data_IF_743324028218
#
_entry.id   IF_743324028218
#
_cell.length_a   1.000
_cell.length_b   1.000
_cell.length_c   1.000
_cell.angle_alpha   90.00
_cell.angle_beta   90.00
_cell.angle_gamma   90.00
#
_symmetry.space_group_name_H-M   'P 1'
#
loop_
_entity.id
_entity.type
_entity.pdbx_description
1 polymer ?
#
# COMPACT_ATOMS: atom_id res chain seq x y z
N UNK A 1 23.44 -7.39 12.30
CA UNK A 1 22.64 -6.22 12.49
C UNK A 1 21.36 -6.25 13.35
N UNK A 2 20.57 -7.09 12.86
CA UNK A 2 19.19 -7.41 13.49
C UNK A 2 18.92 -7.11 15.09
N UNK A 3 20.29 -8.32 15.95
CA UNK A 3 20.67 -8.83 17.26
C UNK A 3 21.23 -7.39 18.05
N UNK A 4 21.26 -6.14 17.69
CA UNK A 4 21.39 -5.20 18.10
C UNK A 4 20.21 -4.19 18.40
N UNK A 5 18.96 -4.36 17.64
CA UNK A 5 17.76 -3.50 18.07
C UNK A 5 17.06 -4.03 18.37
N UNK A 6 16.62 -2.84 19.38
CA UNK A 6 15.28 -3.20 20.71
C UNK A 6 14.04 -3.13 19.82
N UNK A 7 13.74 -4.22 19.83
CA UNK A 7 12.10 -5.04 19.22
C UNK A 7 10.90 -4.26 19.75
N UNK A 8 10.98 -3.85 21.05
CA UNK A 8 10.18 -2.89 21.33
C UNK A 8 10.08 -1.52 21.12
N UNK A 9 11.30 -0.90 20.04
CA UNK A 9 10.81 0.08 19.39
C UNK A 9 10.62 -0.02 17.76
N UNK A 10 10.05 -1.46 17.58
CA UNK A 10 9.92 -1.14 16.15
C UNK A 10 8.61 -1.73 15.95
N UNK A 11 8.05 -0.72 15.14
CA UNK A 11 6.65 -1.06 14.60
C UNK A 11 7.04 -1.68 13.25
N UNK A 12 6.11 -2.60 13.19
CA UNK A 12 5.43 -3.34 11.88
C UNK A 12 4.52 -2.96 10.84
N UNK A 13 4.57 -2.66 9.81
CA UNK A 13 3.41 -1.64 9.06
C UNK A 13 3.49 -2.84 7.73
N UNK A 14 2.37 -2.99 7.30
CA UNK A 14 1.71 -3.89 5.84
C UNK A 14 1.13 -3.16 5.74
N UNK A 15 0.54 -2.74 4.29
CA UNK A 15 -0.28 -1.85 3.76
C UNK A 15 -0.57 -2.40 2.24
N UNK A 16 -2.29 -2.90 2.43
CA UNK A 16 -2.58 -3.87 1.35
C UNK A 16 -3.49 -2.54 0.37
N UNK A 17 -3.14 -2.54 -0.76
CA UNK A 17 -3.93 -1.51 -1.87
C UNK A 17 -4.23 -2.40 -2.94
N UNK A 18 -5.22 -1.89 -3.81
CA UNK A 18 -6.24 -2.09 -4.87
C UNK A 18 -6.53 -0.93 -5.81
N UNK A 19 -6.51 -1.25 -7.06
CA UNK A 19 -6.52 0.09 -7.98
C UNK A 19 -7.82 1.22 -6.86
N UNK A 20 -7.67 2.52 -7.00
CA UNK A 20 -8.98 3.00 -6.98
C UNK A 20 -9.90 2.99 -7.43
N UNK A 21 -9.81 2.78 -9.35
CA UNK A 21 -10.92 1.82 -9.82
C UNK A 21 -10.66 0.68 -10.83
N UNK A 22 -11.51 -0.19 -11.11
CA UNK A 22 -11.59 -1.24 -11.20
C UNK A 22 -10.46 -1.44 -12.79
N UNK A 23 -10.59 -0.43 -13.56
CA UNK A 23 -9.23 -0.70 -14.69
C UNK A 23 -9.47 0.54 -15.08
N UNK A 24 -8.69 1.19 -16.62
CA UNK A 24 -8.35 2.40 -16.65
C UNK A 24 -9.78 3.34 -17.45
N UNK A 25 -10.71 2.10 -18.00
CA UNK A 25 -11.40 2.89 -18.52
C UNK A 25 -12.02 3.95 -18.03
N UNK A 26 -12.20 3.59 -16.85
CA UNK A 26 -13.31 4.15 -15.79
C UNK A 26 -12.34 5.74 -15.43
N UNK A 27 -11.09 6.00 -15.32
CA UNK A 27 -10.52 7.09 -14.78
C UNK A 27 -10.73 8.06 -16.02
N UNK A 28 -11.12 9.28 -15.75
CA UNK A 28 -11.42 10.69 -16.34
C UNK A 28 -10.23 10.83 -17.42
N UNK A 29 -10.13 12.00 -18.47
CA UNK A 29 -9.17 12.14 -19.11
C UNK A 29 -7.66 12.60 -18.22
N UNK A 30 -8.19 13.52 -17.41
CA UNK A 30 -6.90 14.05 -16.45
C UNK A 30 -6.59 12.80 -15.77
N UNK A 31 -7.26 12.09 -15.17
CA UNK A 31 -6.60 10.88 -14.35
C UNK A 31 -5.82 9.65 -15.01
N UNK A 32 -5.89 9.41 -16.38
CA UNK A 32 -5.56 9.01 -17.48
C UNK A 32 -4.09 9.55 -17.47
N UNK A 33 -4.06 10.68 -17.95
CA UNK A 33 -2.81 11.48 -18.22
C UNK A 33 -2.10 12.14 -17.55
N UNK A 34 -2.28 11.68 -16.03
CA UNK A 34 -1.37 11.79 -14.87
C UNK A 34 -1.02 10.48 -14.57
N UNK A 35 -2.04 9.27 -14.87
CA UNK A 35 -1.28 7.98 -15.06
C UNK A 35 -0.07 7.66 -16.05
N UNK A 36 -0.82 8.23 -17.38
CA UNK A 36 0.48 7.78 -18.02
C UNK A 36 1.78 8.65 -17.84
N UNK A 37 1.83 9.51 -17.62
CA UNK A 37 3.01 10.61 -16.96
C UNK A 37 3.85 10.22 -15.66
N UNK A 38 3.20 9.52 -14.49
CA UNK A 38 3.99 9.01 -13.28
C UNK A 38 3.95 7.91 -13.90
N UNK A 39 3.85 6.78 -14.30
CA UNK A 39 4.16 5.52 -14.62
C UNK A 39 4.88 5.58 -15.79
N UNK A 40 5.24 6.61 -16.90
CA UNK A 40 6.43 6.39 -17.73
C UNK A 40 7.73 5.56 -18.08
N UNK A 41 8.30 5.70 -16.54
CA UNK A 41 9.56 5.33 -16.23
C UNK A 41 9.83 4.03 -15.94
N UNK A 42 8.47 3.44 -15.13
CA UNK A 42 8.53 2.23 -15.00
C UNK A 42 7.99 1.41 -16.22
N UNK A 43 7.16 1.83 -17.08
CA UNK A 43 6.61 1.14 -18.19
C UNK A 43 7.96 0.65 -19.14
N UNK A 44 7.37 -0.62 -19.92
CA UNK A 44 8.50 -0.91 -21.22
C UNK A 44 7.97 0.63 -22.53
N UNK A 45 8.85 0.30 -22.98
CA UNK A 45 9.02 1.72 -24.10
C UNK A 45 7.57 1.09 -25.03
N UNK A 46 7.02 -0.03 -25.26
CA UNK A 46 6.00 -0.83 -25.89
C UNK A 46 4.61 -1.08 -24.90
N UNK A 47 4.95 -0.93 -23.69
CA UNK A 47 3.70 -1.05 -22.61
C UNK A 47 2.75 0.40 -22.75
N UNK A 48 1.73 0.21 -22.93
CA UNK A 48 0.56 1.47 -22.87
C UNK A 48 0.29 1.45 -21.72
N UNK A 49 -0.23 2.56 -20.93
CA UNK A 49 -0.78 3.17 -19.71
C UNK A 49 -2.12 2.31 -19.08
N UNK A 50 -2.95 2.07 -20.30
CA UNK A 50 -3.91 0.64 -20.06
C UNK A 50 -3.34 -0.58 -19.70
N UNK A 51 -2.66 -1.27 -20.48
CA UNK A 51 -2.17 -2.13 -20.18
C UNK A 51 -1.01 -2.48 -18.75
N UNK A 52 -0.83 -0.95 -18.54
CA UNK A 52 0.11 -1.34 -16.91
C UNK A 52 -0.87 -0.54 -15.99
N UNK A 53 -2.18 -0.36 -16.21
CA UNK A 53 -3.08 -0.31 -14.93
C UNK A 53 -3.21 -1.37 -14.45
N UNK A 54 -3.07 -2.40 -14.29
CA UNK A 54 -3.28 -3.79 -13.02
C UNK A 54 -1.97 -3.72 -12.12
N UNK A 55 -1.19 -2.82 -12.38
CA UNK A 55 -0.04 -2.39 -11.11
C UNK A 55 -0.30 -1.06 -10.66
N UNK A 56 -1.56 -0.31 -10.64
CA UNK A 56 -2.24 0.99 -10.56
C UNK A 56 -2.25 1.08 -8.79
N UNK A 57 -2.67 0.09 -7.88
CA UNK A 57 -2.72 -0.07 -6.75
C UNK A 57 -1.60 0.25 -6.15
N UNK A 58 -0.02 -0.18 -6.83
CA UNK A 58 1.21 0.42 -6.21
C UNK A 58 1.49 1.76 -5.74
N UNK A 59 0.40 2.54 -6.18
CA UNK A 59 0.57 3.97 -6.85
C UNK A 59 0.01 4.73 -5.68
N UNK A 60 0.26 5.47 -4.94
CA UNK A 60 -0.39 6.14 -3.52
C UNK A 60 -1.52 7.13 -4.31
N UNK A 61 -1.35 7.54 -5.58
CA UNK A 61 -2.27 8.50 -6.54
C UNK A 61 -3.61 7.57 -7.17
N UNK A 62 -3.40 6.61 -6.84
CA UNK A 62 -4.41 5.38 -7.45
C UNK A 62 -4.34 4.40 -6.97
N UNK A 63 -3.96 4.34 -5.92
CA UNK A 63 -4.33 3.13 -5.00
C UNK A 63 -5.48 3.49 -3.53
N UNK A 64 -5.87 2.33 -3.49
CA UNK A 64 -6.78 2.49 -2.49
C UNK A 64 -6.39 1.76 -1.30
N UNK A 65 -6.11 1.88 -0.33
CA UNK A 65 -5.97 1.25 0.87
C UNK A 65 -7.56 0.17 1.55
N UNK A 66 -6.91 -0.84 1.03
CA UNK A 66 -8.06 -1.43 2.21
C UNK A 66 -7.72 -2.77 3.15
N UNK A 67 -6.35 -2.27 3.64
CA UNK A 67 -5.91 -3.19 4.73
C UNK A 67 -4.41 -2.04 5.32
N UNK A 68 -4.87 -1.85 6.45
CA UNK A 68 -3.23 -2.01 7.46
C UNK A 68 -3.33 -3.02 8.69
N UNK A 69 -1.61 -3.35 8.51
CA UNK A 69 -1.69 -4.56 9.69
C UNK A 69 -0.54 -3.70 10.27
N UNK A 70 -0.86 -3.65 11.71
CA UNK A 70 0.22 -3.34 12.62
C UNK A 70 0.56 -4.08 13.47
N UNK A 71 2.42 -4.10 13.82
CA UNK A 71 2.56 -5.15 13.99
C UNK A 71 3.64 -4.77 15.23
N UNK A 72 3.85 -5.29 16.45
CA UNK A 72 4.69 -4.44 17.37
C UNK A 72 5.27 -5.42 18.51
N UNK A 73 6.42 -5.46 19.93
CA UNK A 73 6.78 -6.63 20.35
C UNK A 73 6.18 -5.48 21.91
N UNK A 74 5.56 -6.61 22.72
CA UNK A 74 5.24 -6.22 24.03
C UNK A 74 6.00 -6.88 25.06
N UNK A 75 7.06 -6.24 25.84
CA UNK A 75 7.43 -7.05 27.04
C UNK A 75 6.62 -7.54 28.20
N UNK A 76 6.28 -8.73 28.12
CA UNK A 76 6.11 -8.91 29.40
C UNK A 76 7.12 -9.56 30.22
N UNK A 77 7.06 -10.03 31.92
CA UNK A 77 7.63 -9.96 32.51
C UNK A 77 8.78 -11.35 32.35
N UNK A 78 8.47 -12.03 31.85
CA UNK A 78 9.38 -13.23 31.59
C UNK A 78 9.54 -13.47 29.95
N UNK A 79 8.59 -13.12 29.32
CA UNK A 79 8.24 -13.10 27.81
C UNK A 79 8.10 -11.85 26.86
N UNK A 80 8.03 -12.28 25.61
CA UNK A 80 7.93 -11.08 24.58
C UNK A 80 6.54 -11.80 23.45
N UNK A 81 5.57 -10.77 23.98
CA UNK A 81 4.44 -10.53 22.80
C UNK A 81 4.58 -10.59 21.50
N UNK A 82 4.28 -11.10 20.75
CA UNK A 82 4.07 -10.28 18.99
C UNK A 82 2.93 -9.80 18.74
N UNK A 83 2.01 -8.98 19.09
CA UNK A 83 1.10 -7.97 18.94
C UNK A 83 0.96 -7.96 17.32
N UNK A 84 -0.25 -8.01 16.89
CA UNK A 84 -0.79 -7.57 15.29
C UNK A 84 -2.15 -7.24 15.35
N UNK A 85 -2.48 -6.34 14.55
CA UNK A 85 -3.25 -5.70 14.28
C UNK A 85 -3.91 -5.50 13.39
N UNK A 86 -4.53 -5.71 12.50
CA UNK A 86 -5.08 -5.35 11.13
C UNK A 86 -6.32 -4.58 11.40
N UNK A 87 -6.78 -3.28 10.31
CA UNK A 87 -7.49 -2.50 10.65
C UNK A 87 -8.30 -2.13 8.42
N UNK A 88 -9.20 -2.41 8.82
CA UNK A 88 -9.98 -3.00 7.69
C UNK A 88 -11.66 -2.70 7.29
N UNK A 89 -12.24 -1.63 6.52
CA UNK A 89 -13.44 -1.15 6.32
C UNK A 89 -13.07 0.06 5.70
N UNK A 90 -14.74 0.76 5.89
CA UNK A 90 -14.87 1.99 4.84
C UNK A 90 -14.23 3.35 6.13
N UNK A 91 -13.45 4.25 5.53
CA UNK A 91 -13.65 5.48 6.07
C UNK A 91 -14.61 5.81 6.79
N UNK A 92 -14.31 6.53 8.05
CA UNK A 92 -15.22 7.10 9.38
C UNK A 92 -15.51 8.35 8.70
N UNK A 93 -16.63 8.53 8.53
CA UNK A 93 -17.08 10.38 8.71
C UNK A 93 -16.84 10.78 9.94
N UNK A 94 -16.05 11.44 10.02
CA UNK A 94 -15.73 12.47 11.18
C UNK A 94 -16.96 14.14 11.48
#
# INVERSE_FOLDING_TARGET
MLQKIDLTKLLFLDIETVPEKENFDLLSAEEKDFFASKTQYQRKEDQSPASFYERAGIWAEFGKIICISVGFFNVLKTDREFRIKSFSGTEATL
#
